data_IF_923036447272
#
_entry.id   IF_923036447272
#
_cell.length_a   1.000
_cell.length_b   1.000
_cell.length_c   1.000
_cell.angle_alpha   90.00
_cell.angle_beta   90.00
_cell.angle_gamma   90.00
#
_symmetry.space_group_name_H-M   'P 1'
#
loop_
_entity.id
_entity.type
_entity.pdbx_description
1 polymer ?
#
# COMPACT_ATOMS: atom_id res chain seq x y z
N UNK A 1 -4.11 -19.82 -8.71
CA UNK A 1 -3.68 -19.25 -7.31
C UNK A 1 -3.64 -17.46 -7.58
N UNK A 2 -4.65 -16.92 -7.34
CA UNK A 2 -4.87 -15.66 -7.97
C UNK A 2 -3.80 -14.78 -6.23
N UNK A 3 -2.55 -14.35 -6.46
CA UNK A 3 -2.28 -13.95 -5.01
C UNK A 3 -2.75 -12.17 -4.90
N UNK A 4 -3.18 -12.30 -3.57
CA UNK A 4 -3.67 -10.86 -3.32
C UNK A 4 -2.68 -10.44 -2.01
N UNK A 5 -2.73 -9.14 -2.38
CA UNK A 5 -2.34 -8.09 -1.52
C UNK A 5 -2.65 -7.14 -0.83
N UNK A 6 -2.27 -7.26 0.36
CA UNK A 6 -2.92 -5.29 1.00
C UNK A 6 -2.45 -4.60 1.40
N UNK A 7 -2.21 -3.58 0.51
CA UNK A 7 -1.03 -2.29 0.14
C UNK A 7 -1.42 -1.32 1.15
N UNK A 8 -0.57 -0.77 2.30
CA UNK A 8 -0.89 -0.02 2.91
C UNK A 8 -0.31 1.74 2.51
N UNK A 9 -1.01 2.55 2.22
CA UNK A 9 -1.07 4.18 1.38
C UNK A 9 -1.14 5.30 2.12
N UNK A 10 -0.08 6.22 2.71
CA UNK A 10 -0.31 7.15 3.54
C UNK A 10 -1.10 7.91 2.95
N UNK A 11 -2.15 8.91 3.49
CA UNK A 11 -2.87 9.59 3.13
C UNK A 11 -2.94 10.97 3.03
N UNK A 12 -2.18 11.14 1.95
CA UNK A 12 -1.81 12.21 1.02
C UNK A 12 -1.86 12.09 -0.09
N UNK A 13 -1.96 13.33 -0.90
CA UNK A 13 -2.37 13.64 -2.40
C UNK A 13 -1.53 12.83 -3.32
N UNK A 14 -0.03 13.03 -2.76
CA UNK A 14 1.02 12.44 -3.88
C UNK A 14 0.97 11.11 -3.18
N UNK A 15 1.10 10.64 -2.61
CA UNK A 15 0.88 9.01 -2.29
C UNK A 15 -0.21 8.39 -2.36
N UNK A 16 -1.32 9.23 -2.73
CA UNK A 16 -2.29 8.42 -3.51
C UNK A 16 -2.14 7.71 -4.66
N UNK A 17 -1.46 8.91 -5.36
CA UNK A 17 -0.98 8.61 -6.92
C UNK A 17 0.34 8.01 -7.21
N UNK A 18 1.29 7.97 -6.26
CA UNK A 18 2.05 6.71 -6.13
C UNK A 18 1.88 5.45 -5.77
N UNK A 19 0.99 4.90 -4.93
CA UNK A 19 0.18 4.04 -4.39
C UNK A 19 -0.61 3.41 -5.76
N UNK A 20 -1.18 4.19 -6.47
CA UNK A 20 -2.37 3.89 -7.37
C UNK A 20 -1.38 3.38 -8.48
N UNK A 21 -0.12 3.94 -8.85
CA UNK A 21 0.79 3.64 -9.87
C UNK A 21 1.72 2.49 -9.41
N UNK A 22 1.55 2.05 -8.32
CA UNK A 22 2.43 0.19 -8.01
C UNK A 22 0.97 -0.32 -7.84
N UNK A 23 0.06 -0.60 -7.39
CA UNK A 23 -1.27 -1.06 -7.69
C UNK A 23 -1.82 -1.63 -9.16
N UNK A 24 -1.70 -0.55 -9.81
CA UNK A 24 -1.17 -0.63 -11.55
C UNK A 24 -0.14 -1.84 -11.98
N UNK A 25 0.71 -1.29 -11.62
CA UNK A 25 1.86 -2.75 -12.08
C UNK A 25 1.57 -3.98 -11.80
N UNK A 26 1.54 -4.28 -10.14
CA UNK A 26 0.84 -5.30 -9.60
C UNK A 26 -0.18 -5.70 -10.21
N UNK A 27 -1.32 -5.45 -10.35
CA UNK A 27 -2.15 -5.77 -11.22
C UNK A 27 -1.75 -6.55 -12.47
N UNK A 28 -1.48 -5.73 -13.50
CA UNK A 28 -0.61 -6.23 -14.85
C UNK A 28 0.21 -7.04 -14.45
N UNK A 29 0.74 -7.56 -13.54
CA UNK A 29 1.92 -8.81 -13.00
C UNK A 29 1.10 -10.23 -12.89
N UNK A 30 -0.68 -9.76 -12.08
CA UNK A 30 -1.64 -10.63 -12.23
C UNK A 30 -1.49 -10.73 -10.49
N UNK A 31 -1.76 -9.99 -9.59
CA UNK A 31 -1.50 -9.95 -8.29
C UNK A 31 -2.86 -9.03 -8.10
N UNK A 32 -3.62 -9.12 -7.56
CA UNK A 32 -4.66 -8.43 -7.06
C UNK A 32 -4.29 -7.60 -5.50
N UNK A 33 -4.63 -6.61 -5.49
CA UNK A 33 -4.19 -5.57 -4.77
C UNK A 33 -5.25 -4.27 -4.07
N UNK A 34 -5.46 -5.03 -2.99
CA UNK A 34 -6.16 -4.30 -1.77
C UNK A 34 -5.41 -3.15 -1.29
N UNK A 35 -6.03 -1.91 -1.49
CA UNK A 35 -5.70 -0.76 -0.99
C UNK A 35 -6.12 0.00 0.43
N UNK A 36 -5.63 0.49 1.07
CA UNK A 36 -5.77 0.87 2.45
C UNK A 36 -5.05 2.53 2.72
N UNK A 37 -6.03 3.42 3.21
CA UNK A 37 -5.49 4.28 2.98
C UNK A 37 -5.19 4.76 4.76
N UNK A 38 -4.36 5.74 5.47
CA UNK A 38 -4.05 5.69 6.54
C UNK A 38 -3.19 6.95 7.07
N UNK A 39 -3.05 7.91 7.66
CA UNK A 39 -2.11 8.62 8.54
C UNK A 39 -0.52 7.91 8.68
N UNK A 40 0.35 9.00 8.67
CA UNK A 40 2.04 8.11 8.29
C UNK A 40 1.84 6.98 9.47
N UNK A 41 2.07 7.41 10.62
CA UNK A 41 1.82 6.64 11.95
C UNK A 41 1.57 5.75 11.82
N UNK A 42 -0.09 5.65 11.45
CA UNK A 42 -1.00 4.35 11.25
C UNK A 42 -0.19 3.31 10.36
N UNK A 43 0.42 3.60 9.22
CA UNK A 43 0.86 2.92 8.66
C UNK A 43 1.68 1.76 8.61
N UNK A 44 2.34 2.38 9.36
CA UNK A 44 3.72 1.57 10.35
C UNK A 44 3.19 0.45 10.85
N UNK A 45 1.79 1.17 12.36
CA UNK A 45 1.56 0.12 13.12
C UNK A 45 0.62 -0.96 12.61
N UNK A 46 -0.11 -0.91 11.17
CA UNK A 46 -0.80 -1.74 10.36
C UNK A 46 0.40 -2.55 9.62
N UNK A 47 1.40 -2.17 8.98
CA UNK A 47 2.54 -2.89 8.19
C UNK A 47 3.20 -4.23 9.81
N UNK A 48 3.31 -3.58 10.65
CA UNK A 48 3.94 -3.90 12.12
C UNK A 48 2.78 -5.19 12.68
N UNK A 49 1.81 -4.84 12.43
CA UNK A 49 0.47 -6.08 13.03
C UNK A 49 0.14 -6.91 11.53
N UNK A 50 0.62 -6.47 10.73
CA UNK A 50 0.21 -7.68 9.42
C UNK A 50 -1.29 -7.23 8.97
N UNK A 51 -1.95 -6.34 9.09
CA UNK A 51 -2.50 -5.71 8.53
C UNK A 51 -2.66 -5.33 7.34
N UNK A 52 -1.25 -5.09 6.68
CA UNK A 52 -1.32 -4.69 5.42
C UNK A 52 0.39 -5.44 4.75
N UNK A 53 0.55 -6.28 3.85
CA UNK A 53 1.55 -6.84 3.75
C UNK A 53 2.59 -5.97 3.28
N UNK A 54 2.17 -4.95 2.62
CA UNK A 54 3.36 -3.66 2.27
C UNK A 54 2.88 -2.56 2.11
N UNK A 55 3.69 -1.37 2.48
CA UNK A 55 3.76 0.27 2.33
C UNK A 55 4.41 0.83 1.14
N UNK A 56 2.94 1.55 0.54
CA UNK A 56 4.13 2.24 -0.96
C UNK A 56 3.84 3.42 -0.10
N UNK A 57 5.05 4.40 -0.65
CA UNK A 57 5.63 5.27 -0.14
C UNK A 57 5.70 6.07 1.69
N UNK A 58 6.62 4.99 2.03
CA UNK A 58 7.06 5.35 3.32
C UNK A 58 8.11 6.22 2.99
N UNK A 59 7.49 7.71 3.97
CA UNK A 59 8.61 8.96 4.52
C UNK A 59 9.05 8.53 5.31
N UNK A 60 10.74 8.82 5.00
CA UNK A 60 11.85 8.84 6.28
C UNK A 60 12.60 9.39 6.24
N UNK A 61 13.19 10.14 6.97
CA UNK A 61 14.24 10.81 7.29
C UNK A 61 15.12 10.45 6.18
#
# INVERSE_FOLDING_TARGET
>A
MTRHITLGITDLSFHRVAGSLTAHVLNGMGIEVERIYSPHEANFQKLKAGETQMLASAWLP
#
